data_IF_353606533769
#
_entry.id   IF_353606533769
#
_cell.length_a   1.000
_cell.length_b   1.000
_cell.length_c   1.000
_cell.angle_alpha   90.00
_cell.angle_beta   90.00
_cell.angle_gamma   90.00
#
_symmetry.space_group_name_H-M   'P 1'
#
loop_
_entity.id
_entity.type
_entity.pdbx_description
1 polymer ?
#
# COMPACT_ATOMS: atom_id res chain seq x y z
N UNK A 1 -14.88 -4.37 9.94
CA UNK A 1 -16.26 -3.02 9.97
C UNK A 1 -15.90 -1.99 10.76
N UNK A 2 -16.60 -2.59 12.08
CA UNK A 2 -16.20 -1.43 12.98
C UNK A 2 -15.29 -0.74 13.20
N UNK A 3 -13.87 -1.36 13.36
CA UNK A 3 -12.73 -0.80 13.63
C UNK A 3 -12.09 0.20 12.11
N UNK A 4 -12.09 -0.30 11.00
CA UNK A 4 -12.40 0.58 9.98
C UNK A 4 -12.73 1.80 9.89
N UNK A 5 -14.18 1.59 9.98
CA UNK A 5 -15.26 2.68 9.91
C UNK A 5 -14.86 4.22 11.53
N UNK A 6 -14.52 3.35 12.38
CA UNK A 6 -14.07 4.46 13.33
C UNK A 6 -13.20 4.93 13.32
N UNK A 7 -11.83 3.78 12.85
CA UNK A 7 -10.33 4.93 12.36
C UNK A 7 -10.78 5.75 11.20
N UNK A 8 -10.98 5.76 10.31
CA UNK A 8 -12.09 6.76 8.90
C UNK A 8 -13.03 8.20 9.54
N UNK A 9 -13.35 7.76 10.59
CA UNK A 9 -14.18 8.68 10.62
C UNK A 9 -13.63 9.65 11.94
N UNK A 10 -12.46 9.05 12.99
CA UNK A 10 -11.33 9.59 13.46
C UNK A 10 -10.36 10.49 12.68
N UNK A 11 -9.74 9.85 12.09
CA UNK A 11 -9.12 10.47 11.05
C UNK A 11 -9.70 11.77 10.11
N UNK A 12 -10.93 11.22 9.44
CA UNK A 12 -11.92 12.29 8.90
C UNK A 12 -11.70 13.62 9.73
N UNK A 13 -11.98 13.59 11.11
CA UNK A 13 -11.89 14.16 12.21
C UNK A 13 -11.15 15.41 12.28
N UNK A 14 -9.59 14.97 12.58
CA UNK A 14 -8.47 15.09 12.50
C UNK A 14 -7.82 15.69 11.25
N UNK A 15 -8.86 15.72 9.92
CA UNK A 15 -8.12 16.45 8.76
C UNK A 15 -7.30 15.53 7.85
N UNK A 16 -7.34 14.28 7.98
CA UNK A 16 -6.27 13.17 7.27
C UNK A 16 -7.12 12.41 6.03
N UNK A 17 -6.18 12.52 5.50
CA UNK A 17 -6.69 11.93 4.22
C UNK A 17 -6.97 10.26 3.59
N UNK A 18 -5.78 9.61 3.78
CA UNK A 18 -5.76 8.09 3.80
C UNK A 18 -5.90 7.47 4.98
N UNK A 19 -6.99 6.21 5.22
CA UNK A 19 -6.95 5.72 6.12
C UNK A 19 -6.18 4.03 5.71
N UNK A 20 -5.10 3.58 5.86
CA UNK A 20 -4.10 2.22 5.84
C UNK A 20 -4.72 1.22 6.65
N UNK A 21 -4.84 -0.31 6.01
CA UNK A 21 -5.21 -1.22 7.13
C UNK A 21 -4.52 -2.79 6.21
N UNK A 22 -4.01 -3.45 6.82
CA UNK A 22 -4.08 -4.76 6.03
C UNK A 22 -6.01 -5.55 5.95
N UNK A 23 -6.27 -5.99 4.81
CA UNK A 23 -7.36 -6.06 5.04
C UNK A 23 -7.96 -7.43 5.80
N UNK A 24 -7.30 -8.69 5.60
CA UNK A 24 -7.54 -10.11 5.26
C UNK A 24 -6.51 -10.83 5.55
N UNK A 25 -7.02 -11.88 6.41
CA UNK A 25 -6.23 -13.98 5.97
C UNK A 25 -7.05 -14.57 5.20
N UNK A 26 -6.35 -14.95 4.46
CA UNK A 26 -7.08 -16.14 3.47
C UNK A 26 -7.74 -17.40 4.35
N UNK A 27 -6.93 -17.61 5.72
CA UNK A 27 -7.28 -19.20 6.21
C UNK A 27 -7.28 -20.34 5.60
N UNK A 28 -8.73 -20.73 5.51
CA UNK A 28 -9.61 -22.24 4.95
C UNK A 28 -10.05 -21.49 3.97
N UNK A 29 -10.15 -20.13 3.58
CA UNK A 29 -11.67 -19.81 2.70
C UNK A 29 -10.38 -19.10 1.16
N UNK A 30 -11.76 -19.38 0.22
CA UNK A 30 -10.87 -19.26 -1.07
C UNK A 30 -10.74 -18.16 -1.19
N UNK A 31 -9.69 -17.39 -2.10
CA UNK A 31 -9.34 -16.10 -2.18
C UNK A 31 -10.54 -15.26 -2.66
N UNK A 32 -11.80 -15.54 -3.73
CA UNK A 32 -12.65 -15.10 -3.98
C UNK A 32 -13.69 -14.80 -3.24
N UNK A 33 -13.73 -16.03 -2.01
CA UNK A 33 -14.75 -15.58 -1.29
C UNK A 33 -14.25 -14.24 0.08
N UNK A 34 -13.12 -14.80 0.24
CA UNK A 34 -12.12 -13.67 1.03
C UNK A 34 -12.26 -12.19 0.52
N UNK A 35 -12.17 -11.96 -0.69
CA UNK A 35 -12.59 -10.93 -1.58
C UNK A 35 -14.08 -9.83 -1.27
N UNK A 36 -14.81 -11.15 -1.56
CA UNK A 36 -16.15 -10.38 -1.10
C UNK A 36 -16.61 -9.95 0.02
N UNK A 37 -15.67 -10.73 1.10
CA UNK A 37 -15.99 -10.09 2.39
C UNK A 37 -15.29 -9.25 2.99
N UNK A 38 -14.00 -8.58 2.48
CA UNK A 38 -13.52 -7.52 1.91
C UNK A 38 -13.99 -6.34 1.38
N UNK A 39 -14.68 -6.34 0.20
CA UNK A 39 -15.52 -5.38 -0.79
C UNK A 39 -16.73 -4.94 0.18
N UNK A 40 -17.37 -6.54 0.96
CA UNK A 40 -18.39 -5.94 2.08
C UNK A 40 -17.67 -5.37 2.91
N UNK A 41 -17.25 -5.67 3.92
CA UNK A 41 -16.59 -4.48 4.56
C UNK A 41 -16.21 -3.07 4.69
N UNK A 42 -15.68 -2.77 3.45
CA UNK A 42 -15.43 -1.42 2.65
C UNK A 42 -16.73 -1.00 2.60
N UNK A 43 -17.45 -1.40 1.90
CA UNK A 43 -18.67 -1.15 1.73
C UNK A 43 -19.40 -0.51 2.59
N UNK A 44 -19.59 -1.25 3.91
CA UNK A 44 -20.10 -0.98 5.12
C UNK A 44 -19.55 0.49 5.66
N UNK A 45 -18.30 0.36 6.01
CA UNK A 45 -17.41 1.28 6.46
C UNK A 45 -18.02 2.64 5.47
N UNK A 46 -18.11 2.42 4.44
CA UNK A 46 -18.22 4.20 3.85
C UNK A 46 -20.02 4.32 3.71
N UNK A 47 -20.84 3.13 3.74
CA UNK A 47 -22.29 3.96 4.35
C UNK A 47 -22.20 4.34 5.41
N UNK A 48 -21.78 3.90 6.63
CA UNK A 48 -21.73 4.36 7.96
C UNK A 48 -20.79 5.99 7.79
N UNK A 49 -20.32 6.06 7.01
CA UNK A 49 -19.19 7.36 6.90
C UNK A 49 -19.66 8.95 6.22
N UNK A 50 -20.80 8.07 5.12
CA UNK A 50 -21.73 8.84 4.49
C UNK A 50 -23.24 9.19 5.47
N UNK A 51 -23.59 8.08 6.42
CA UNK A 51 -24.47 8.58 7.51
C UNK A 51 -24.12 9.53 8.33
N UNK A 52 -22.58 9.92 8.30
CA UNK A 52 -22.23 10.81 9.34
C UNK A 52 -21.84 12.03 8.87
N UNK A 53 -22.07 11.95 7.31
CA UNK A 53 -22.34 13.15 6.60
C UNK A 53 -20.20 13.63 6.41
N UNK A 54 -19.93 12.35 6.44
CA UNK A 54 -18.38 12.08 6.17
C UNK A 54 -17.52 11.37 4.64
N UNK A 55 -18.95 11.40 3.76
CA UNK A 55 -18.19 10.52 2.65
C UNK A 55 -17.59 11.44 1.71
N UNK A 56 -16.46 10.56 1.21
CA UNK A 56 -15.30 11.46 0.44
C UNK A 56 -14.13 12.19 1.11
N UNK A 57 -14.25 12.02 2.44
CA UNK A 57 -13.30 12.90 3.55
C UNK A 57 -12.08 12.31 3.52
N UNK A 58 -12.28 11.10 3.70
CA UNK A 58 -11.07 10.44 3.63
C UNK A 58 -10.71 9.14 2.52
N UNK A 59 -9.95 8.60 1.74
CA UNK A 59 -9.46 7.48 1.01
C UNK A 59 -9.32 6.40 2.03
N UNK A 60 -10.20 4.96 1.34
CA UNK A 60 -9.97 4.12 1.75
C UNK A 60 -8.42 3.49 1.31
N UNK A 61 -7.66 2.99 1.94
CA UNK A 61 -6.66 2.69 1.24
C UNK A 61 -5.83 1.40 2.06
N UNK A 62 -6.53 -0.03 1.57
CA UNK A 62 -6.09 -1.55 2.07
C UNK A 62 -4.67 -1.55 1.23
N UNK A 63 -3.76 -2.32 2.03
CA UNK A 63 -2.20 -2.45 2.03
C UNK A 63 -2.20 -3.66 1.66
N UNK A 64 -0.88 -2.98 0.61
CA UNK A 64 -0.12 -4.63 0.03
C UNK A 64 0.47 -5.55 1.39
N UNK A 65 -0.20 -6.38 1.86
CA UNK A 65 0.85 -7.27 2.35
C UNK A 65 2.00 -8.47 2.17
N UNK A 66 2.49 -8.46 3.09
CA UNK A 66 4.14 -9.26 3.05
C UNK A 66 3.93 -10.79 3.09
N UNK A 67 2.84 -11.11 3.54
CA UNK A 67 2.37 -12.41 3.87
C UNK A 67 1.58 -13.42 2.37
N UNK A 68 1.97 -14.27 1.97
CA UNK A 68 1.26 -14.53 0.45
C UNK A 68 -0.10 -15.26 1.16
N UNK A 69 -0.15 -15.38 2.58
CA UNK A 69 -1.35 -16.31 2.77
C UNK A 69 -2.56 -15.41 3.56
N UNK A 70 -2.07 -13.82 3.22
CA UNK A 70 -2.64 -12.81 3.62
C UNK A 70 -3.48 -12.05 2.46
N UNK A 71 -4.26 -11.30 2.35
CA UNK A 71 -5.20 -10.76 1.04
C UNK A 71 -4.66 -9.67 0.74
N UNK A 72 -3.99 -8.66 -0.45
CA UNK A 72 -3.22 -8.10 -0.45
C UNK A 72 -2.27 -7.60 -1.58
N UNK A 73 -2.60 -8.85 -2.54
CA UNK A 73 -1.64 -8.78 -3.56
C UNK A 73 -1.84 -7.35 -4.70
N UNK A 74 -0.97 -7.26 -5.48
CA UNK A 74 -1.19 -5.52 -6.16
C UNK A 74 -2.56 -6.08 -7.05
N UNK A 75 -3.05 -7.08 -8.17
CA UNK A 75 -4.00 -7.34 -8.91
C UNK A 75 -5.35 -7.10 -7.88
N UNK A 76 -5.22 -8.03 -6.68
CA UNK A 76 -6.52 -8.14 -5.75
C UNK A 76 -6.87 -6.19 -5.60
N UNK A 77 -5.91 -5.51 -4.95
CA UNK A 77 -6.09 -4.12 -4.64
C UNK A 77 -6.52 -3.57 -5.56
N UNK A 78 -5.41 -3.57 -6.87
CA UNK A 78 -6.09 -2.52 -7.71
C UNK A 78 -7.59 -3.03 -8.60
N UNK A 79 -8.41 -4.63 -8.21
CA UNK A 79 -9.52 -4.90 -8.77
C UNK A 79 -10.56 -3.84 -7.76
N UNK A 80 -10.48 -4.06 -6.33
CA UNK A 80 -11.04 -3.45 -5.37
C UNK A 80 -11.04 -2.13 -5.70
N UNK A 81 -10.15 -0.90 -6.01
CA UNK A 81 -10.18 0.03 -6.52
C UNK A 81 -10.85 0.80 -7.88
N UNK A 82 -10.84 -0.28 -8.77
CA UNK A 82 -11.75 -0.20 -9.64
C UNK A 82 -12.92 -0.43 -9.50
N UNK A 83 -13.52 -1.83 -8.59
CA UNK A 83 -14.91 -1.67 -8.36
C UNK A 83 -15.47 -0.90 -7.32
N UNK A 84 -14.76 -0.38 -6.57
CA UNK A 84 -15.28 0.87 -5.38
C UNK A 84 -14.39 2.13 -5.39
N UNK A 85 -15.54 3.20 -5.62
CA UNK A 85 -15.34 4.76 -5.52
C UNK A 85 -14.88 4.99 -3.78
N UNK A 86 -13.67 5.90 -4.17
CA UNK A 86 -12.88 6.51 -2.75
C UNK A 86 -12.07 5.05 -2.00
N UNK A 87 -11.73 4.02 -2.73
CA UNK A 87 -10.84 3.19 -2.61
C UNK A 87 -9.50 3.18 -3.66
N UNK A 88 -8.21 3.63 -2.85
CA UNK A 88 -7.30 3.38 -3.53
C UNK A 88 -6.25 2.45 -2.78
N UNK A 89 -4.81 1.55 -3.35
CA UNK A 89 -4.01 0.83 -2.76
C UNK A 89 -3.24 1.83 -1.86
N UNK A 90 -2.65 1.51 -0.50
CA UNK A 90 -1.35 1.59 -0.51
C UNK A 90 -0.53 0.43 -0.58
N UNK A 91 0.44 1.10 -1.04
CA UNK A 91 1.58 0.17 -2.07
C UNK A 91 2.98 0.40 -1.06
N UNK A 92 3.24 -0.78 -0.63
CA UNK A 92 4.07 -1.12 0.26
C UNK A 92 4.97 -2.04 -0.48
N UNK A 93 6.13 -1.78 -1.03
CA UNK A 93 7.00 -2.58 -2.14
C UNK A 93 8.18 -3.04 -1.08
N UNK A 94 7.93 -2.98 0.01
CA UNK A 94 8.98 -4.13 0.53
C UNK A 94 8.08 -5.51 1.02
N UNK A 95 7.06 -5.10 1.39
CA UNK A 95 5.94 -6.34 1.18
C UNK A 95 5.87 -6.93 0.01
N UNK A 96 5.87 -5.86 -0.79
CA UNK A 96 5.72 -7.11 -2.49
C UNK A 96 6.91 -7.92 -2.84
N UNK A 97 8.24 -7.10 -1.89
CA UNK A 97 9.23 -7.70 -2.14
C UNK A 97 9.73 -9.11 -1.65
N UNK A 98 9.18 -9.16 -0.17
CA UNK A 98 9.29 -10.18 0.96
C UNK A 98 7.88 -11.53 0.53
N UNK A 99 6.51 -10.78 0.32
CA UNK A 99 5.69 -11.40 -0.09
C UNK A 99 6.18 -12.75 -1.37
N UNK A 100 6.91 -12.00 -2.51
CA UNK A 100 7.17 -12.93 -3.76
C UNK A 100 8.69 -13.49 -3.17
N UNK A 101 9.11 -13.57 -2.06
CA UNK A 101 10.56 -14.26 -1.48
C UNK A 101 11.68 -13.87 -2.22
N UNK A 102 11.63 -12.47 -2.32
CA UNK A 102 12.98 -11.91 -3.15
C UNK A 102 12.90 -11.16 -4.79
N UNK A 103 11.65 -11.30 -5.28
CA UNK A 103 11.42 -11.07 -6.20
C UNK A 103 10.76 -9.20 -6.29
N UNK A 104 10.80 -8.82 -7.19
CA UNK A 104 10.17 -7.25 -7.27
C UNK A 104 11.13 -6.63 -6.73
N UNK A 105 12.55 -6.31 -7.00
CA UNK A 105 13.49 -5.34 -6.57
C UNK A 105 14.74 -5.56 -7.66
N UNK A 106 14.04 -5.12 -8.72
CA UNK A 106 14.82 -4.41 -10.06
C UNK A 106 13.89 -3.69 -10.73
N UNK A 107 14.85 -2.57 -11.24
CA UNK A 107 14.14 -1.49 -12.34
C UNK A 107 13.40 -2.11 -13.01
N UNK A 108 13.42 -2.98 -14.06
CA UNK A 108 12.56 -3.34 -14.73
C UNK A 108 11.39 -4.30 -13.71
N UNK A 109 11.34 -4.35 -12.82
CA UNK A 109 10.18 -5.17 -12.10
C UNK A 109 9.16 -4.11 -11.62
N UNK A 110 10.23 -2.93 -11.37
CA UNK A 110 9.48 -1.66 -10.37
C UNK A 110 8.88 -1.28 -11.14
N UNK A 111 9.96 -1.18 -12.75
CA UNK A 111 8.26 -0.27 -13.83
C UNK A 111 7.54 -1.04 -14.06
N UNK A 112 7.16 -2.70 -14.51
CA UNK A 112 6.08 -3.59 -14.78
C UNK A 112 4.80 -3.14 -13.36
N UNK A 113 5.74 -2.81 -11.77
CA UNK A 113 4.58 -3.13 -11.02
C UNK A 113 4.10 -1.22 -11.19
N UNK A 114 4.71 -0.01 -11.85
CA UNK A 114 4.24 1.19 -12.33
C UNK A 114 3.65 1.11 -13.09
N UNK A 115 3.89 0.30 -14.05
CA UNK A 115 2.62 -0.09 -15.27
C UNK A 115 1.18 -0.58 -15.08
N UNK A 116 1.40 -1.99 -14.02
CA UNK A 116 0.52 -2.20 -13.84
C UNK A 116 -0.83 -1.31 -12.93
N UNK A 117 -0.30 -0.64 -12.01
CA UNK A 117 -0.95 0.51 -11.76
C UNK A 117 -1.92 1.77 -12.40
N UNK A 118 -0.92 2.14 -13.48
CA UNK A 118 -1.16 2.57 -14.39
C UNK A 118 -2.28 2.67 -15.29
N UNK A 119 -2.00 0.89 -16.01
CA UNK A 119 -3.02 0.61 -16.66
C UNK A 119 -4.14 0.18 -15.87
N UNK A 120 -4.18 -0.37 -14.49
CA UNK A 120 -5.23 -0.51 -13.73
C UNK A 120 -6.25 0.87 -13.57
N UNK A 121 -5.61 1.40 -12.71
CA UNK A 121 -6.23 2.54 -12.13
C UNK A 121 -5.81 4.04 -12.54
N UNK A 122 -5.14 4.21 -13.81
CA UNK A 122 -4.76 5.38 -14.50
C UNK A 122 -3.31 5.96 -13.54
N UNK A 123 -3.17 6.94 -14.74
CA UNK A 123 -2.37 8.30 -14.39
C UNK A 123 -2.71 8.89 -13.03
N UNK A 124 -3.88 8.52 -12.66
CA UNK A 124 -4.17 9.75 -11.65
C UNK A 124 -3.52 9.36 -10.27
N UNK A 125 -3.98 7.88 -10.71
CA UNK A 125 -3.55 7.11 -9.19
C UNK A 125 -2.05 7.18 -8.80
N UNK A 126 -0.87 6.94 -9.75
CA UNK A 126 0.26 7.40 -9.70
C UNK A 126 0.28 8.67 -9.59
N UNK A 127 -0.52 10.09 -9.52
CA UNK A 127 -0.01 11.25 -8.71
C UNK A 127 -0.71 11.23 -7.76
N UNK A 128 -1.22 10.12 -7.16
CA UNK A 128 -2.15 9.98 -5.93
C UNK A 128 -1.56 9.19 -4.75
N UNK A 129 -0.48 8.49 -5.09
CA UNK A 129 -0.25 7.38 -3.91
C UNK A 129 0.06 7.40 -2.69
N UNK A 130 -0.14 6.27 -2.02
CA UNK A 130 0.21 6.46 -0.53
C UNK A 130 0.93 4.99 -0.31
N UNK A 131 2.34 5.31 0.00
CA UNK A 131 3.17 4.66 -0.13
C UNK A 131 4.00 4.03 0.97
N UNK A 132 4.26 2.64 1.66
CA UNK A 132 5.12 2.45 2.86
C UNK A 132 6.55 1.86 2.49
N UNK A 133 7.24 2.79 2.95
CA UNK A 133 8.50 1.97 2.44
C UNK A 133 9.51 1.67 4.45
N UNK A 134 10.03 0.60 4.17
CA UNK A 134 10.93 0.24 4.67
C UNK A 134 11.94 -0.82 4.34
N UNK A 135 13.19 -0.92 5.13
CA UNK A 135 14.01 -2.53 4.77
C UNK A 135 13.17 -3.38 4.88
N UNK A 136 13.52 -4.69 4.89
CA UNK A 136 12.81 -5.92 5.19
C UNK A 136 13.02 -6.80 5.25
N UNK A 137 13.30 -7.91 6.44
CA UNK A 137 13.67 -8.90 6.43
C UNK A 137 12.58 -10.29 6.02
N UNK A 138 12.76 -11.40 5.72
CA UNK A 138 11.48 -12.02 5.16
C UNK A 138 11.98 -13.66 4.83
N UNK A 139 11.44 -14.65 4.26
CA UNK A 139 11.65 -16.07 4.24
C UNK A 139 10.49 -16.58 3.57
N UNK A 140 10.62 -18.04 3.30
CA UNK A 140 9.48 -18.50 2.17
C UNK A 140 7.86 -18.11 2.91
N UNK A 141 7.50 -17.63 3.71
CA UNK A 141 6.53 -17.21 4.50
C UNK A 141 6.08 -15.86 4.17
N UNK A 142 6.93 -15.13 3.50
CA UNK A 142 6.73 -14.09 3.32
C UNK A 142 7.69 -12.94 4.34
N UNK A 143 7.20 -11.94 4.91
CA UNK A 143 7.31 -10.80 5.72
C UNK A 143 7.79 -11.71 6.97
N UNK A 144 8.84 -11.48 7.73
CA UNK A 144 9.37 -11.16 9.12
C UNK A 144 8.94 -10.32 10.02
N UNK A 145 9.36 -8.79 9.66
CA UNK A 145 9.67 -7.49 10.26
C UNK A 145 10.72 -6.70 9.61
N UNK A 146 10.07 -5.47 9.71
CA UNK A 146 11.02 -4.37 9.08
C UNK A 146 11.91 -4.42 9.39
N UNK A 147 13.23 -4.17 8.29
CA UNK A 147 14.66 -3.39 8.79
C UNK A 147 14.97 -2.29 8.66
N UNK A 148 15.87 -1.66 8.80
CA UNK A 148 16.42 -0.41 8.01
C UNK A 148 17.00 -0.61 6.58
N UNK A 149 16.84 0.69 6.08
CA UNK A 149 16.72 0.32 4.63
C UNK A 149 18.47 -0.04 4.20
N UNK A 150 19.53 0.49 5.11
CA UNK A 150 20.54 -0.14 5.23
C UNK A 150 21.12 -1.51 5.27
N UNK A 151 20.03 -2.54 6.00
CA UNK A 151 20.11 -3.63 6.18
C UNK A 151 19.72 -4.69 5.73
N UNK A 152 18.60 -4.08 4.68
CA UNK A 152 17.88 -4.85 3.65
C UNK A 152 18.34 -4.82 2.24
N UNK A 153 18.13 -6.23 1.76
CA UNK A 153 18.66 -6.38 0.57
C UNK A 153 18.00 -5.24 -0.91
N UNK A 154 16.58 -4.79 -0.13
CA UNK A 154 15.68 -4.14 -0.98
C UNK A 154 16.57 -2.64 -1.74
N UNK A 155 16.38 -2.57 -2.64
CA UNK A 155 16.80 -1.64 -3.50
C UNK A 155 16.02 -0.54 -3.87
N UNK A 156 15.79 0.06 -2.80
CA UNK A 156 15.12 1.00 -2.56
C UNK A 156 15.79 2.33 -3.58
N UNK A 157 16.87 2.70 -4.17
CA UNK A 157 17.45 3.51 -4.94
C UNK A 157 16.94 3.64 -6.06
N UNK A 158 17.02 2.45 -6.55
CA UNK A 158 16.20 2.13 -7.96
C UNK A 158 15.01 2.35 -7.98
N UNK A 159 14.51 1.62 -6.96
CA UNK A 159 13.06 2.16 -6.92
C UNK A 159 12.40 3.65 -7.36
N UNK A 160 13.91 4.37 -6.07
CA UNK A 160 13.59 6.06 -6.36
C UNK A 160 13.30 6.46 -7.53
N UNK A 161 14.87 6.20 -8.29
CA UNK A 161 14.66 6.37 -9.49
C UNK A 161 13.32 6.36 -10.65
N UNK A 162 13.18 4.99 -10.55
CA UNK A 162 12.08 4.27 -11.34
C UNK A 162 10.65 5.43 -10.72
N UNK A 163 10.40 5.86 -9.73
CA UNK A 163 9.20 6.76 -9.15
C UNK A 163 9.80 8.21 -10.09
N UNK A 164 10.95 8.83 -10.16
CA UNK A 164 11.30 10.01 -10.56
C UNK A 164 11.18 9.73 -12.16
N UNK A 165 11.46 8.59 -13.12
CA UNK A 165 11.20 8.16 -13.95
C UNK A 165 9.20 8.45 -14.35
N UNK A 166 8.57 8.03 -13.88
CA UNK A 166 7.06 8.04 -13.74
C UNK A 166 6.24 9.78 -12.94
N UNK A 167 7.10 10.32 -12.78
CA UNK A 167 6.69 11.25 -12.11
C UNK A 167 5.97 11.37 -10.81
N UNK A 168 6.16 10.40 -9.82
CA UNK A 168 4.80 9.59 -9.25
C UNK A 168 4.55 11.03 -8.45
N UNK A 169 3.38 11.06 -7.68
CA UNK A 169 2.85 12.17 -6.38
C UNK A 169 2.23 11.21 -5.64
N UNK A 170 2.34 12.08 -3.83
CA UNK A 170 1.27 12.05 -3.13
C UNK A 170 2.72 11.33 -2.00
N UNK A 171 2.20 10.52 -0.62
CA UNK A 171 2.99 10.30 0.29
C UNK A 171 3.71 8.80 0.73
N UNK A 172 4.80 9.54 1.11
CA UNK A 172 5.56 8.20 1.22
C UNK A 172 6.01 8.28 2.91
N UNK A 173 5.73 7.24 3.55
CA UNK A 173 5.39 6.58 5.05
C UNK A 173 6.82 5.98 5.04
N UNK A 174 7.65 6.16 5.94
CA UNK A 174 8.93 5.01 6.54
C UNK A 174 8.05 4.96 7.71
N UNK A 175 8.66 3.08 7.40
CA UNK A 175 7.64 2.60 8.64
C UNK A 175 9.62 1.77 8.56
N UNK A 176 10.35 1.99 8.75
CA UNK A 176 11.66 1.45 9.11
C UNK A 176 11.44 1.79 10.80
N UNK A 177 12.99 0.96 11.44
CA UNK A 177 12.91 0.72 12.63
C UNK A 177 13.68 2.04 12.93
N UNK A 178 14.22 2.79 12.37
CA UNK A 178 14.66 4.13 12.65
C UNK A 178 14.05 4.93 11.28
N UNK A 179 12.78 5.60 11.62
CA UNK A 179 11.76 6.15 10.61
C UNK A 179 12.60 7.72 10.22
N UNK A 180 13.17 8.30 11.04
CA UNK A 180 13.27 9.74 10.36
C UNK A 180 14.80 9.71 9.85
N UNK A 181 15.86 8.64 10.15
CA UNK A 181 16.71 8.56 8.96
C UNK A 181 16.72 7.87 7.65
N UNK A 182 15.71 7.11 7.77
CA UNK A 182 15.19 6.70 7.00
C UNK A 182 14.39 7.48 5.58
N UNK A 183 13.75 8.12 5.90
CA UNK A 183 12.95 9.02 5.81
C UNK A 183 14.09 10.10 5.23
N UNK A 184 14.79 10.45 5.69
CA UNK A 184 15.72 11.65 5.19
C UNK A 184 16.52 10.75 4.48
N UNK A 185 17.05 9.89 3.99
CA UNK A 185 17.70 9.13 3.59
C UNK A 185 17.39 9.07 1.96
N UNK A 186 16.36 8.68 2.10
CA UNK A 186 15.27 8.85 0.62
C UNK A 186 15.11 9.64 0.25
N UNK A 187 14.56 11.04 0.92
CA UNK A 187 14.24 12.00 0.52
C UNK A 187 15.65 12.76 -0.10
N UNK A 188 17.43 12.71 0.53
CA UNK A 188 18.16 13.55 -0.04
C UNK A 188 18.53 12.23 -1.07
N UNK A 189 18.36 11.24 -1.22
CA UNK A 189 18.84 10.51 -2.37
C UNK A 189 17.92 11.23 -3.93
N UNK A 190 16.53 11.15 -3.27
CA UNK A 190 15.61 11.58 -4.48
C UNK A 190 15.65 12.76 -5.05
N UNK A 191 16.12 13.90 -3.93
CA UNK A 191 16.37 15.17 -4.29
C UNK A 191 17.67 15.43 -5.01
N UNK A 192 18.64 14.25 -5.23
CA UNK A 192 20.17 14.28 -5.73
C UNK A 192 20.00 13.43 -7.48
N UNK A 193 18.40 13.08 -7.57
CA UNK A 193 18.67 12.59 -8.95
C UNK A 193 18.01 13.64 -9.77
#
# INVERSE_FOLDING_TARGET
>A
MKRLYSGAKTLAMCGGKSIVFHAAYYLKDSPAHVYGMVKKGIAEAQEMLKSDGLSGKVTIRPEISGKPVQFGNLGELIRVSQEMEGVLPCIDFAHMHARTNGKNNTPGEFRGIMEMIENGLGNEALKNMHIHMSGINYGEKGEKNHLTLGESDFRYKELLAVWKEFGIGGYVISESPNIEEDALRMKKYYDGL
#
